data_IF_622470844736
#
_entry.id   IF_622470844736
#
_cell.length_a   1.000
_cell.length_b   1.000
_cell.length_c   1.000
_cell.angle_alpha   90.00
_cell.angle_beta   90.00
_cell.angle_gamma   90.00
#
_symmetry.space_group_name_H-M   'P 1'
#
loop_
_entity.id
_entity.type
_entity.pdbx_description
1 polymer ?
#
# COMPACT_ATOMS: atom_id res chain seq x y z
N UNK A 1 -20.80 -2.91 -5.39
CA UNK A 1 -20.99 -2.24 -4.07
C UNK A 1 -22.29 -1.47 -3.98
N UNK A 2 -23.21 -1.97 -3.67
CA UNK A 2 -24.80 -1.35 -3.44
C UNK A 2 -25.16 -0.57 -3.30
N UNK A 3 -26.34 0.39 -3.27
CA UNK A 3 -26.47 2.11 -3.06
C UNK A 3 -28.17 2.30 -2.62
N UNK A 4 -28.18 3.02 -1.74
CA UNK A 4 -29.42 3.45 -1.31
C UNK A 4 -29.95 4.22 -2.28
N UNK A 5 -31.01 4.34 -2.99
CA UNK A 5 -31.40 5.03 -3.98
C UNK A 5 -32.27 6.63 -4.01
N UNK A 6 -32.05 6.78 -2.37
CA UNK A 6 -32.86 7.92 -1.71
C UNK A 6 -31.79 8.75 -1.31
N UNK A 7 -30.91 7.81 -0.47
CA UNK A 7 -29.96 8.48 0.50
C UNK A 7 -28.56 8.72 -0.54
N UNK A 8 -28.36 8.30 -1.40
CA UNK A 8 -27.28 8.30 -2.58
C UNK A 8 -26.08 8.12 -1.92
N UNK A 9 -25.97 6.80 -0.78
CA UNK A 9 -25.13 6.34 0.15
C UNK A 9 -24.51 5.21 -0.28
N UNK A 10 -23.20 4.85 -0.14
CA UNK A 10 -22.61 3.79 -0.92
C UNK A 10 -22.84 2.87 -0.06
N UNK A 11 -22.53 1.63 0.27
CA UNK A 11 -22.48 0.47 1.06
C UNK A 11 -21.77 -1.11 0.76
N UNK A 12 -21.19 -1.25 1.62
CA UNK A 12 -20.17 -2.60 1.17
C UNK A 12 -21.14 -3.74 0.56
N UNK A 13 -20.07 -4.81 -0.14
CA UNK A 13 -21.78 -5.80 -0.68
C UNK A 13 -22.37 -6.58 -0.10
N UNK A 14 -22.25 -6.69 1.33
CA UNK A 14 -22.91 -7.43 2.33
C UNK A 14 -23.75 -7.11 2.67
N UNK A 15 -24.58 -5.26 2.17
CA UNK A 15 -25.84 -4.78 3.12
C UNK A 15 -26.58 -4.71 1.71
N UNK A 16 -27.77 -5.14 2.46
CA UNK A 16 -29.26 -5.48 1.34
C UNK A 16 -29.87 -3.80 1.71
N UNK A 17 -29.82 -3.18 2.40
CA UNK A 17 -30.52 -2.54 2.83
C UNK A 17 -30.25 -0.86 3.30
N UNK A 18 -30.59 0.10 3.18
CA UNK A 18 -30.21 1.01 3.82
C UNK A 18 -30.26 1.59 5.34
N UNK A 19 -29.44 1.66 6.38
CA UNK A 19 -29.54 2.33 7.43
C UNK A 19 -30.43 3.07 7.56
N UNK A 20 -30.32 4.51 6.86
CA UNK A 20 -30.99 5.25 6.92
C UNK A 20 -32.77 5.20 6.43
N UNK A 21 -32.73 4.92 5.55
CA UNK A 21 -33.87 5.19 4.59
C UNK A 21 -34.86 3.55 4.20
N UNK A 22 -34.27 2.42 5.41
CA UNK A 22 -34.37 1.58 5.31
C UNK A 22 -35.39 0.77 3.47
N UNK A 23 -35.08 1.23 2.86
CA UNK A 23 -35.37 0.79 1.10
C UNK A 23 -33.77 -0.28 0.82
N UNK A 24 -34.84 -0.84 -0.19
CA UNK A 24 -33.62 -2.30 -0.63
C UNK A 24 -32.34 -1.68 -1.98
N UNK A 25 -31.14 -1.92 -1.36
CA UNK A 25 -29.97 -1.09 -1.93
C UNK A 25 -30.18 -1.81 -3.19
N UNK A 26 -29.54 -1.04 -4.22
CA UNK A 26 -29.17 -0.99 -6.02
C UNK A 26 -28.38 -1.08 -6.12
N UNK A 27 -27.75 -2.52 -7.48
CA UNK A 27 -26.47 -2.34 -7.46
C UNK A 27 -25.34 -1.31 -8.36
N UNK A 28 -26.08 -0.46 -9.00
CA UNK A 28 -25.61 0.83 -9.36
C UNK A 28 -27.10 2.01 -9.55
N UNK A 29 -26.38 3.29 -9.54
CA UNK A 29 -27.37 3.88 -9.04
C UNK A 29 -27.88 4.83 -10.79
N UNK A 30 -28.79 4.22 -11.31
CA UNK A 30 -29.53 4.87 -12.76
C UNK A 30 -28.88 6.14 -12.84
N UNK A 31 -27.98 7.20 -12.98
CA UNK A 31 -27.90 8.85 -13.37
C UNK A 31 -27.04 8.88 -11.83
N UNK A 32 -26.08 8.24 -10.94
CA UNK A 32 -25.09 8.74 -9.84
C UNK A 32 -23.78 9.05 -10.93
N UNK A 33 -23.91 10.21 -10.38
CA UNK A 33 -21.98 10.39 -10.96
C UNK A 33 -21.03 10.07 -9.71
N UNK A 34 -20.41 8.83 -9.63
CA UNK A 34 -19.58 8.31 -9.01
C UNK A 34 -17.91 9.16 -9.04
N UNK A 35 -17.99 10.13 -7.81
CA UNK A 35 -16.48 10.36 -8.02
C UNK A 35 -15.26 9.89 -7.43
N UNK A 36 -14.21 10.54 -8.04
CA UNK A 36 -12.99 9.75 -7.21
C UNK A 36 -12.29 11.04 -7.08
N UNK A 37 -11.57 10.62 -6.21
CA UNK A 37 -10.52 11.56 -5.34
C UNK A 37 -9.23 11.62 -6.15
N UNK A 38 -9.24 12.78 -7.08
CA UNK A 38 -7.77 12.88 -7.74
C UNK A 38 -6.25 13.31 -7.36
N UNK A 39 -6.48 14.22 -6.49
CA UNK A 39 -5.35 14.86 -6.25
C UNK A 39 -5.95 15.34 -4.63
N UNK A 40 -4.84 15.72 -3.47
CA UNK A 40 -5.22 16.62 -2.34
C UNK A 40 -4.06 17.66 -2.51
N UNK A 41 -4.17 19.41 -2.47
CA UNK A 41 -3.85 20.08 -2.78
C UNK A 41 -3.93 21.20 -1.93
N UNK A 42 -3.01 22.24 -1.58
CA UNK A 42 -2.92 23.64 -0.28
C UNK A 42 -3.94 24.16 -0.93
N UNK A 43 -4.92 25.09 -0.01
CA UNK A 43 -6.18 25.85 -0.14
C UNK A 43 -5.67 26.73 -1.54
N UNK A 44 -4.63 27.16 -1.12
CA UNK A 44 -4.04 28.33 -1.79
C UNK A 44 -3.65 27.83 -3.36
N UNK A 45 -3.31 27.12 -3.79
CA UNK A 45 -2.91 26.68 -4.93
C UNK A 45 -3.80 25.50 -5.52
N UNK A 46 -5.29 25.53 -5.08
CA UNK A 46 -6.43 24.61 -5.34
C UNK A 46 -7.15 25.56 -6.63
N UNK A 47 -7.15 27.04 -6.14
CA UNK A 47 -8.40 27.71 -7.14
C UNK A 47 -7.46 27.68 -8.88
N UNK A 48 -6.01 27.85 -9.10
CA UNK A 48 -5.19 27.33 -9.85
C UNK A 48 -5.54 25.89 -10.97
N UNK A 49 -5.53 25.18 -10.10
CA UNK A 49 -5.52 23.64 -10.84
C UNK A 49 -6.98 23.46 -11.35
N UNK A 50 -8.27 24.12 -10.26
CA UNK A 50 -9.87 23.88 -10.30
C UNK A 50 -9.71 24.77 -12.24
N UNK A 51 -9.27 26.13 -11.94
CA UNK A 51 -9.00 26.43 -13.26
C UNK A 51 -8.43 26.04 -14.33
N UNK A 52 -7.44 25.20 -14.56
CA UNK A 52 -6.86 24.33 -15.41
C UNK A 52 -7.71 23.41 -16.02
N UNK A 53 -8.09 22.13 -14.69
CA UNK A 53 -9.24 21.16 -15.27
C UNK A 53 -10.77 21.50 -16.15
N UNK A 54 -11.41 22.25 -15.56
CA UNK A 54 -12.47 22.99 -16.04
C UNK A 54 -11.64 23.78 -17.45
N UNK A 55 -11.38 24.53 -17.87
CA UNK A 55 -10.52 24.71 -19.31
C UNK A 55 -10.20 23.99 -20.02
N UNK A 56 -9.24 22.58 -19.39
CA UNK A 56 -8.88 20.78 -19.91
C UNK A 56 -10.44 20.36 -20.50
N UNK A 57 -11.64 20.48 -20.02
CA UNK A 57 -12.81 20.29 -20.39
C UNK A 57 -13.42 19.15 -19.07
N UNK A 58 -12.97 18.85 -18.08
CA UNK A 58 -12.79 18.56 -16.57
C UNK A 58 -14.36 19.14 -15.92
N UNK A 59 -15.69 18.25 -16.52
CA UNK A 59 -16.71 19.64 -15.97
C UNK A 59 -17.33 19.15 -14.37
N UNK A 60 -16.71 17.54 -13.99
CA UNK A 60 -17.53 17.24 -12.62
C UNK A 60 -15.88 17.27 -12.19
N UNK A 61 -15.68 18.53 -10.87
CA UNK A 61 -15.07 18.46 -10.17
C UNK A 61 -15.62 18.99 -8.88
N UNK A 62 -15.65 18.28 -7.86
CA UNK A 62 -15.98 18.54 -6.20
C UNK A 62 -14.47 18.92 -4.85
N UNK A 63 -14.79 19.68 -4.34
CA UNK A 63 -13.77 19.56 -3.49
C UNK A 63 -14.13 19.50 -1.86
N UNK A 64 -13.52 19.07 -1.56
CA UNK A 64 -13.38 18.52 0.19
C UNK A 64 -12.52 19.16 0.95
N UNK A 65 -12.75 19.44 2.33
CA UNK A 65 -11.52 20.10 2.88
C UNK A 65 -11.56 18.83 4.26
N UNK A 66 -10.38 18.63 3.72
CA UNK A 66 -9.44 17.46 4.65
C UNK A 66 -8.01 17.78 5.77
N UNK A 67 -7.92 18.23 7.11
CA UNK A 67 -7.20 18.74 7.79
C UNK A 67 -6.42 20.40 7.29
N UNK A 68 -5.16 20.44 6.76
CA UNK A 68 -5.28 21.46 5.35
C UNK A 68 -5.06 21.43 4.50
N UNK A 69 -5.33 20.61 4.09
CA UNK A 69 -5.04 20.34 2.37
C UNK A 69 -7.08 20.06 2.15
N UNK A 70 -6.99 20.69 0.66
CA UNK A 70 -7.99 20.31 0.02
C UNK A 70 -7.79 19.45 -1.01
N UNK A 71 -8.53 18.11 -1.01
CA UNK A 71 -9.34 16.84 -2.00
C UNK A 71 -10.26 17.36 -3.27
N UNK A 72 -9.94 17.43 -4.33
CA UNK A 72 -9.83 17.57 -5.51
C UNK A 72 -10.47 16.11 -6.05
N UNK A 73 -11.95 15.92 -5.98
CA UNK A 73 -12.27 14.91 -6.54
C UNK A 73 -13.14 15.32 -8.13
N UNK A 74 -13.23 13.73 -8.61
CA UNK A 74 -13.88 14.31 -10.07
C UNK A 74 -14.74 12.89 -10.61
N UNK A 75 -15.69 13.45 -11.65
CA UNK A 75 -16.39 12.16 -12.54
C UNK A 75 -15.25 11.11 -12.45
N UNK A 76 -15.82 9.61 -12.21
CA UNK A 76 -15.09 8.66 -12.40
C UNK A 76 -14.47 8.31 -13.94
N UNK A 77 -15.47 8.62 -14.89
CA UNK A 77 -15.27 8.36 -16.29
C UNK A 77 -14.09 9.30 -16.67
N UNK A 78 -14.61 11.02 -16.04
CA UNK A 78 -13.52 11.67 -16.57
C UNK A 78 -12.08 11.50 -15.49
N UNK A 79 -11.82 10.57 -14.60
CA UNK A 79 -10.98 10.45 -14.20
C UNK A 79 -9.55 10.86 -14.82
N UNK A 80 -9.36 9.09 -15.64
CA UNK A 80 -7.88 9.21 -16.39
C UNK A 80 -7.59 10.31 -17.13
N UNK A 81 -9.02 11.05 -17.94
CA UNK A 81 -8.72 12.50 -18.49
C UNK A 81 -7.43 13.64 -17.65
N UNK A 82 -8.63 13.54 -16.27
CA UNK A 82 -7.95 14.93 -15.52
C UNK A 82 -6.94 14.64 -14.50
N UNK A 83 -6.43 13.07 -14.40
CA UNK A 83 -5.25 12.73 -13.73
C UNK A 83 -3.77 13.28 -15.14
N UNK A 84 -3.99 12.84 -16.13
CA UNK A 84 -3.81 13.36 -17.54
C UNK A 84 -3.39 14.59 -17.28
N UNK A 85 -4.24 15.55 -17.17
CA UNK A 85 -4.34 16.90 -17.26
C UNK A 85 -3.84 17.31 -15.85
N UNK A 86 -3.69 17.41 -14.83
CA UNK A 86 -3.21 17.79 -13.38
C UNK A 86 -1.90 17.40 -13.84
N UNK A 87 -1.13 15.84 -14.31
CA UNK A 87 0.11 15.24 -14.80
C UNK A 87 0.78 17.15 -15.57
N UNK A 88 0.41 17.22 -16.26
CA UNK A 88 0.67 18.25 -17.59
C UNK A 88 0.91 19.49 -16.35
N UNK A 89 -0.24 19.97 -15.71
CA UNK A 89 -0.54 21.22 -14.60
C UNK A 89 0.76 21.30 -13.53
N UNK A 90 0.78 20.25 -13.17
CA UNK A 90 2.03 20.19 -12.19
C UNK A 90 3.42 20.35 -13.16
N UNK A 91 3.37 19.36 -14.22
CA UNK A 91 4.81 19.68 -15.04
C UNK A 91 5.05 21.14 -15.38
N UNK A 92 3.95 22.29 -15.84
CA UNK A 92 4.42 23.48 -16.06
C UNK A 92 4.30 24.36 -15.05
N UNK A 93 4.29 24.06 -13.68
CA UNK A 93 4.03 24.84 -12.57
C UNK A 93 5.04 24.74 -11.45
N UNK A 94 5.96 23.34 -11.75
CA UNK A 94 6.94 22.82 -10.77
C UNK A 94 8.09 23.65 -10.88
N UNK A 95 8.61 24.86 -11.44
CA UNK A 95 9.40 26.25 -11.52
C UNK A 95 9.36 26.77 -9.94
N UNK A 96 7.88 26.78 -9.34
CA UNK A 96 7.64 27.97 -8.05
C UNK A 96 7.18 26.63 -6.58
N UNK A 97 7.15 25.54 -6.76
CA UNK A 97 6.48 24.87 -5.72
C UNK A 97 7.14 23.48 -5.64
N UNK A 98 7.40 23.77 -3.60
CA UNK A 98 8.04 22.87 -3.00
C UNK A 98 7.36 20.74 -3.52
N UNK A 99 8.15 19.68 -3.68
CA UNK A 99 8.16 18.77 -4.02
C UNK A 99 7.44 17.72 -2.99
N UNK A 100 6.74 18.61 -1.61
CA UNK A 100 6.12 17.81 -0.92
C UNK A 100 4.94 17.89 -0.61
N UNK A 101 4.25 18.82 -1.13
CA UNK A 101 2.71 19.13 -1.19
C UNK A 101 1.72 18.59 -2.04
N UNK A 102 1.83 17.16 -3.12
CA UNK A 102 0.87 16.88 -4.05
C UNK A 102 0.71 15.22 -3.52
N UNK A 103 -0.30 14.87 -2.89
CA UNK A 103 -0.08 13.72 -2.74
C UNK A 103 -1.68 12.89 -3.87
N UNK A 104 -0.94 11.86 -4.66
CA UNK A 104 -1.66 10.95 -5.45
C UNK A 104 -1.95 9.62 -4.36
N UNK A 105 -3.21 9.13 -4.99
CA UNK A 105 -3.82 8.00 -4.20
C UNK A 105 -3.32 7.05 -3.70
N UNK A 106 -2.34 6.17 -2.79
CA UNK A 106 -1.26 5.49 -2.34
C UNK A 106 -0.77 4.80 -3.33
N UNK A 107 0.31 4.60 -3.72
CA UNK A 107 1.75 4.01 -4.75
C UNK A 107 1.87 2.89 -3.67
N UNK A 108 0.95 2.08 -2.96
CA UNK A 108 1.56 1.38 -2.25
C UNK A 108 2.51 -0.37 -3.02
N UNK A 109 3.77 -0.41 -2.70
CA UNK A 109 4.55 -0.69 -3.32
C UNK A 109 4.69 -1.97 -2.12
N UNK A 110 4.77 -3.46 -2.59
CA UNK A 110 5.26 -4.56 -1.72
C UNK A 110 6.54 -4.83 -1.77
N UNK A 111 7.36 -4.65 -0.61
CA UNK A 111 8.65 -5.28 -0.75
C UNK A 111 8.73 -6.42 -0.08
N UNK A 112 9.24 -7.34 -1.50
CA UNK A 112 9.38 -8.77 -1.10
C UNK A 112 10.61 -9.05 -0.11
N UNK A 113 10.59 -9.23 0.71
CA UNK A 113 11.53 -9.65 2.33
C UNK A 113 11.23 -10.45 2.94
N UNK A 114 11.29 -11.67 2.30
CA UNK A 114 10.68 -13.21 2.90
C UNK A 114 12.15 -13.48 3.87
N UNK A 115 13.16 -12.98 3.75
CA UNK A 115 14.25 -13.40 4.33
C UNK A 115 14.27 -12.77 6.10
N UNK A 116 14.33 -11.71 5.69
CA UNK A 116 13.71 -10.14 6.92
C UNK A 116 12.54 -10.96 7.66
N UNK A 117 11.44 -11.10 7.37
CA UNK A 117 9.93 -11.66 7.71
C UNK A 117 10.44 -12.85 8.03
N UNK A 118 11.14 -13.97 7.58
CA UNK A 118 11.17 -15.10 8.74
C UNK A 118 11.87 -15.14 9.44
N UNK A 119 13.04 -13.84 9.73
CA UNK A 119 14.03 -13.98 10.67
C UNK A 119 13.49 -13.20 11.83
N UNK A 120 12.58 -12.31 11.99
CA UNK A 120 11.89 -11.55 12.80
C UNK A 120 10.64 -12.79 13.46
N UNK A 121 10.28 -13.47 12.73
CA UNK A 121 9.50 -14.78 13.60
C UNK A 121 10.13 -15.30 14.21
N UNK A 122 11.06 -15.83 13.83
CA UNK A 122 12.18 -16.59 14.10
C UNK A 122 12.67 -15.92 15.56
N UNK A 123 12.66 -14.81 15.72
CA UNK A 123 13.21 -14.66 16.63
C UNK A 123 11.88 -14.06 17.98
N UNK A 124 10.75 -13.93 17.32
CA UNK A 124 9.68 -13.71 18.46
C UNK A 124 9.55 -15.01 18.51
N UNK A 125 9.40 -16.45 17.87
CA UNK A 125 9.50 -17.73 18.56
C UNK A 125 10.78 -17.54 19.70
N UNK A 126 11.93 -17.40 19.80
CA UNK A 126 12.92 -17.64 20.46
C UNK A 126 12.44 -16.54 21.69
N UNK A 127 12.18 -15.42 21.72
CA UNK A 127 12.11 -14.37 22.71
C UNK A 127 10.52 -14.75 23.70
N UNK A 128 9.52 -15.38 23.00
CA UNK A 128 8.33 -15.50 23.43
C UNK A 128 8.36 -16.60 24.06
N UNK A 129 9.26 -17.88 23.34
CA UNK A 129 9.30 -19.33 24.09
C UNK A 129 10.21 -19.67 25.33
N UNK A 130 11.58 -18.69 25.20
CA UNK A 130 12.23 -18.57 26.39
C UNK A 130 11.49 -18.11 27.42
N UNK A 131 10.96 -16.69 27.49
CA UNK A 131 10.74 -16.01 28.27
C UNK A 131 9.26 -16.70 28.82
N UNK A 132 8.15 -17.20 27.83
CA UNK A 132 7.20 -18.00 28.09
C UNK A 132 7.65 -19.56 29.13
N UNK A 133 8.42 -20.01 29.01
CA UNK A 133 8.98 -21.46 29.53
C UNK A 133 10.01 -21.09 31.14
N UNK A 134 10.41 -20.07 30.93
CA UNK A 134 10.93 -19.46 32.15
C UNK A 134 9.58 -18.87 32.60
N UNK A 135 9.30 -18.48 32.92
CA UNK A 135 7.66 -17.64 33.61
C UNK A 135 7.04 -18.62 33.80
N UNK A 136 6.41 -20.23 33.40
CA UNK A 136 6.20 -21.61 34.05
C UNK A 136 6.48 -21.97 34.95
N UNK A 137 7.88 -22.51 34.81
CA UNK A 137 9.34 -22.73 35.70
C UNK A 137 9.04 -21.72 36.91
N UNK A 138 9.38 -20.19 37.18
CA UNK A 138 9.74 -19.59 38.11
C UNK A 138 8.25 -19.92 38.86
N UNK A 139 6.76 -19.96 38.23
CA UNK A 139 5.45 -20.01 38.42
C UNK A 139 5.15 -21.10 39.48
N UNK A 140 5.73 -22.38 38.55
CA UNK A 140 5.99 -23.38 39.48
C UNK A 140 6.81 -24.11 40.86
N UNK A 141 7.69 -23.58 40.55
CA UNK A 141 9.19 -23.16 41.79
C UNK A 141 8.82 -22.80 43.25
N UNK A 142 7.94 -21.42 42.38
CA UNK A 142 7.21 -20.45 43.39
C UNK A 142 6.05 -21.33 43.84
N UNK A 143 5.50 -21.98 43.43
CA UNK A 143 4.08 -22.66 44.30
C UNK A 143 4.23 -23.63 44.73
N UNK A 144 5.64 -24.61 44.22
CA UNK A 144 5.87 -25.60 45.67
C UNK A 144 6.96 -24.87 46.53
N UNK A 145 7.05 -23.66 46.87
CA UNK A 145 8.44 -23.43 47.89
C UNK A 145 9.71 -23.73 47.57
N UNK A 146 9.87 -23.75 46.53
CA UNK A 146 11.45 -23.93 46.08
C UNK A 146 12.17 -22.54 46.18
N UNK A 147 11.22 -21.19 45.64
CA UNK A 147 11.69 -19.66 45.67
C UNK A 147 10.70 -19.63 46.55
N UNK A 148 10.95 -18.45 47.27
CA UNK A 148 9.53 -17.74 47.62
C UNK A 148 9.78 -16.29 47.18
N UNK A 149 9.01 -15.66 46.24
CA UNK A 149 9.09 -14.05 46.12
C UNK A 149 8.08 -13.50 46.82
N UNK A 150 8.51 -12.42 47.55
CA UNK A 150 7.69 -11.89 48.56
C UNK A 150 7.34 -10.77 47.72
N UNK A 151 6.04 -9.93 48.42
CA UNK A 151 5.10 -8.80 48.39
C UNK A 151 3.81 -9.29 47.94
N UNK A 152 3.25 -10.13 47.32
CA UNK A 152 1.70 -10.34 47.09
C UNK A 152 1.16 -11.92 47.64
N UNK A 153 0.09 -12.34 47.70
CA UNK A 153 -0.09 -14.02 47.61
C UNK A 153 0.22 -14.55 46.38
N UNK A 154 1.12 -15.61 47.35
CA UNK A 154 2.01 -16.80 46.36
C UNK A 154 0.89 -17.11 45.28
N UNK A 155 0.13 -17.61 45.53
CA UNK A 155 -1.09 -18.05 44.39
C UNK A 155 -1.51 -17.80 44.01
N UNK A 156 -1.46 -16.29 44.18
CA UNK A 156 -2.23 -15.19 42.62
C UNK A 156 -0.42 -14.43 41.83
N UNK A 157 0.38 -14.76 42.40
CA UNK A 157 2.05 -14.74 41.81
C UNK A 157 2.19 -15.51 40.73
N UNK A 158 1.84 -16.83 41.57
CA UNK A 158 2.16 -18.25 40.70
C UNK A 158 1.57 -18.29 39.69
N UNK A 159 -0.01 -18.13 39.56
CA UNK A 159 -0.83 -18.60 38.92
C UNK A 159 -0.81 -17.63 37.43
N UNK A 160 -0.54 -16.19 37.81
CA UNK A 160 -0.29 -14.56 36.80
C UNK A 160 1.16 -15.17 36.14
N UNK A 161 2.15 -15.71 36.54
CA UNK A 161 3.44 -16.33 35.53
C UNK A 161 2.93 -17.76 34.77
N UNK A 162 2.48 -17.97 35.29
CA UNK A 162 2.04 -19.58 34.94
C UNK A 162 0.97 -19.56 33.09
N UNK A 163 -0.54 -18.84 33.86
CA UNK A 163 -0.98 -18.22 32.62
C UNK A 163 0.15 -17.00 31.70
N UNK A 164 0.15 -16.41 32.27
CA UNK A 164 1.03 -15.46 31.09
C UNK A 164 2.25 -16.28 30.25
N UNK A 165 2.97 -17.02 31.06
CA UNK A 165 3.82 -17.60 30.55
C UNK A 165 3.12 -19.14 29.26
N UNK A 166 2.33 -19.60 29.79
CA UNK A 166 1.32 -20.48 28.83
C UNK A 166 0.68 -19.32 27.41
N UNK A 167 0.53 -18.36 27.69
CA UNK A 167 0.26 -17.65 26.98
C UNK A 167 1.23 -16.98 25.66
N UNK A 168 2.58 -17.04 26.41
CA UNK A 168 3.96 -16.28 25.52
C UNK A 168 4.32 -17.89 24.94
N UNK A 169 3.88 -18.99 25.17
CA UNK A 169 4.15 -20.22 24.86
C UNK A 169 3.60 -20.79 23.44
N UNK A 170 2.11 -20.44 23.62
CA UNK A 170 1.39 -20.49 22.85
C UNK A 170 1.61 -19.39 21.65
N UNK A 171 1.99 -18.61 21.78
CA UNK A 171 1.89 -17.68 20.68
C UNK A 171 3.60 -18.23 20.08
N UNK A 172 4.66 -17.92 20.54
CA UNK A 172 5.68 -19.02 20.17
C UNK A 172 5.78 -20.37 19.11
N UNK A 173 4.53 -21.27 19.54
CA UNK A 173 4.32 -22.10 18.74
C UNK A 173 3.77 -21.98 17.92
N UNK A 174 2.60 -21.30 17.89
CA UNK A 174 1.81 -20.10 16.82
C UNK A 174 2.58 -19.87 15.32
N UNK A 175 3.16 -18.73 15.82
CA UNK A 175 4.44 -18.35 15.41
C UNK A 175 5.47 -19.16 14.26
N UNK A 176 5.99 -20.17 14.98
CA UNK A 176 6.43 -21.22 14.82
C UNK A 176 5.54 -21.69 13.81
N UNK A 177 4.89 -22.63 13.43
CA UNK A 177 4.11 -23.48 12.31
C UNK A 177 4.09 -22.18 11.17
N UNK A 178 3.20 -20.84 11.35
CA UNK A 178 2.96 -19.88 10.61
C UNK A 178 4.56 -19.58 9.99
N UNK A 179 5.64 -20.14 10.26
CA UNK A 179 6.98 -19.88 9.58
C UNK A 179 7.25 -20.19 8.01
N UNK A 180 6.56 -21.77 8.31
CA UNK A 180 6.93 -22.77 6.57
C UNK A 180 5.96 -21.76 5.77
N UNK A 181 4.65 -21.06 6.44
CA UNK A 181 3.95 -21.23 5.33
C UNK A 181 4.53 -19.82 4.74
N UNK A 182 4.61 -18.56 5.56
CA UNK A 182 5.36 -17.20 5.22
C UNK A 182 6.68 -17.51 4.20
N UNK A 183 7.38 -18.77 4.62
CA UNK A 183 8.35 -18.53 3.87
C UNK A 183 7.68 -19.16 2.04
N UNK A 184 6.83 -19.98 2.42
CA UNK A 184 6.37 -20.86 1.21
C UNK A 184 5.42 -19.49 0.00
N UNK A 185 4.99 -18.66 0.74
CA UNK A 185 3.98 -17.46 0.05
C UNK A 185 5.62 -16.83 -0.29
N UNK A 186 6.54 -16.27 0.61
CA UNK A 186 7.36 -15.29 0.28
C UNK A 186 8.33 -15.95 -0.67
N UNK A 187 8.31 -16.78 -0.63
CA UNK A 187 8.94 -17.22 -2.00
C UNK A 187 8.16 -17.25 -3.31
N UNK A 188 7.07 -17.85 -3.52
CA UNK A 188 6.37 -18.00 -4.54
C UNK A 188 6.06 -16.47 -4.89
N UNK A 189 6.13 -15.39 -3.92
CA UNK A 189 6.33 -13.53 -4.09
C UNK A 189 7.46 -12.99 -5.01
N UNK A 190 8.08 -13.79 -4.51
CA UNK A 190 9.91 -13.17 -4.69
C UNK A 190 10.36 -14.11 -6.15
N UNK A 191 10.09 -15.17 -6.61
CA UNK A 191 9.45 -16.16 -7.71
C UNK A 191 8.91 -15.18 -9.44
N UNK A 192 7.70 -14.65 -8.04
CA UNK A 192 6.78 -13.65 -9.11
C UNK A 192 7.16 -12.65 -9.45
N UNK A 193 7.99 -11.97 -8.11
CA UNK A 193 9.04 -10.69 -8.36
C UNK A 193 9.61 -10.48 -9.55
N UNK A 194 10.77 -11.45 -9.01
CA UNK A 194 11.71 -11.44 -10.08
C UNK A 194 11.75 -11.91 -11.84
N UNK A 195 10.42 -13.07 -11.55
CA UNK A 195 10.23 -12.98 -13.42
C UNK A 195 9.58 -11.42 -13.78
N UNK A 196 8.85 -10.43 -13.56
CA UNK A 196 8.25 -9.52 -13.73
C UNK A 196 9.44 -8.67 -14.04
N UNK A 197 10.81 -8.71 -13.04
CA UNK A 197 11.69 -8.15 -13.37
C UNK A 197 12.41 -8.50 -14.58
N UNK A 198 12.80 -10.18 -14.70
CA UNK A 198 13.61 -10.78 -15.89
C UNK A 198 12.85 -10.22 -16.74
N UNK A 199 11.55 -10.47 -17.33
CA UNK A 199 10.58 -10.49 -18.44
C UNK A 199 10.05 -9.45 -19.08
N UNK A 200 10.84 -8.04 -18.02
CA UNK A 200 10.64 -7.06 -18.46
C UNK A 200 11.96 -6.39 -19.51
N UNK A 201 13.09 -6.57 -18.89
CA UNK A 201 14.30 -6.92 -19.33
C UNK A 201 14.79 -7.55 -20.92
N UNK A 202 13.95 -9.10 -20.50
CA UNK A 202 14.28 -9.95 -22.16
C UNK A 202 13.59 -9.48 -23.20
N UNK A 203 12.59 -8.72 -22.61
CA UNK A 203 11.77 -8.29 -23.66
C UNK A 203 12.38 -6.75 -24.89
N UNK A 204 13.61 -7.04 -24.85
CA UNK A 204 14.25 -5.65 -25.58
C UNK A 204 13.52 -4.62 -25.15
N UNK A 205 13.08 -4.15 -24.07
CA UNK A 205 12.40 -3.21 -23.51
C UNK A 205 13.40 -2.10 -23.04
N UNK A 206 14.68 -2.19 -23.28
CA UNK A 206 16.06 -0.88 -22.99
C UNK A 206 16.10 -0.41 -24.32
N UNK A 207 15.98 -0.92 -25.24
CA UNK A 207 15.69 -0.15 -26.55
C UNK A 207 14.77 0.68 -27.00
N UNK A 208 13.38 0.15 -26.37
CA UNK A 208 12.16 0.91 -26.08
C UNK A 208 11.75 1.46 -25.36
N UNK A 209 12.34 1.67 -24.16
CA UNK A 209 12.19 2.91 -23.51
C UNK A 209 12.15 3.94 -23.74
N UNK A 210 13.12 4.70 -24.59
CA UNK A 210 13.33 6.16 -24.60
C UNK A 210 13.18 6.12 -26.28
N UNK A 211 13.18 5.01 -27.38
CA UNK A 211 13.10 4.80 -28.82
C UNK A 211 11.35 5.39 -29.09
N UNK A 212 10.34 5.57 -28.02
CA UNK A 212 8.99 5.54 -28.66
C UNK A 212 8.28 6.40 -28.10
N UNK A 213 8.83 7.42 -26.54
CA UNK A 213 8.40 8.01 -26.06
C UNK A 213 8.72 9.55 -25.68
N UNK A 214 9.76 9.89 -26.28
CA UNK A 214 10.17 11.28 -26.22
C UNK A 214 10.82 11.84 -24.71
N UNK A 215 11.03 10.80 -24.26
CA UNK A 215 11.68 10.37 -22.39
C UNK A 215 13.44 10.30 -23.09
N UNK A 216 13.78 11.14 -22.90
CA UNK A 216 15.64 11.11 -22.93
C UNK A 216 16.16 11.09 -21.92
N UNK A 217 17.57 10.34 -21.71
CA UNK A 217 18.82 9.94 -20.93
C UNK A 217 18.76 11.09 -19.90
N UNK A 218 18.62 12.45 -20.07
CA UNK A 218 18.82 13.26 -19.48
C UNK A 218 17.46 13.40 -18.72
N UNK A 219 16.60 12.88 -18.73
CA UNK A 219 15.55 13.09 -17.84
C UNK A 219 14.77 12.12 -16.71
N UNK A 220 16.02 11.27 -16.65
CA UNK A 220 16.14 10.47 -15.57
C UNK A 220 16.39 10.96 -14.45
N UNK A 221 17.31 12.17 -14.43
CA UNK A 221 17.87 12.90 -13.15
C UNK A 221 17.26 13.31 -12.75
N UNK A 222 16.02 13.88 -13.56
CA UNK A 222 14.59 15.20 -12.66
C UNK A 222 13.62 13.93 -12.00
N UNK A 223 13.61 14.42 -10.96
CA UNK A 223 12.55 14.07 -9.87
C UNK A 223 11.09 13.73 -10.16
N UNK A 224 11.33 14.93 -11.02
CA UNK A 224 9.75 15.23 -12.00
C UNK A 224 9.32 13.97 -13.00
N UNK A 225 9.97 13.39 -12.74
CA UNK A 225 10.33 12.83 -14.00
C UNK A 225 10.02 11.10 -13.51
N UNK A 226 9.90 10.81 -12.46
CA UNK A 226 10.19 9.31 -11.77
C UNK A 226 8.41 9.30 -11.77
N UNK A 227 7.72 9.46 -11.92
CA UNK A 227 6.44 9.15 -12.04
C UNK A 227 5.34 8.86 -13.29
N UNK A 228 6.03 9.48 -14.29
CA UNK A 228 6.35 9.49 -16.06
C UNK A 228 6.67 8.08 -15.85
N UNK A 229 7.93 7.78 -15.89
CA UNK A 229 8.95 6.56 -16.22
C UNK A 229 8.39 5.41 -15.41
N UNK A 230 8.01 4.97 -14.00
CA UNK A 230 7.28 4.18 -13.20
C UNK A 230 5.81 4.04 -14.01
N UNK A 231 4.98 4.97 -14.59
CA UNK A 231 3.92 4.68 -15.22
C UNK A 231 4.49 3.92 -16.53
N UNK A 232 4.83 4.48 -17.54
CA UNK A 232 5.32 3.51 -18.26
C UNK A 232 5.81 1.71 -18.31
N UNK A 233 7.04 2.12 -16.92
CA UNK A 233 7.12 0.30 -17.09
C UNK A 233 6.26 -0.55 -16.51
N UNK A 234 4.96 0.44 -15.57
CA UNK A 234 3.89 -0.08 -14.92
C UNK A 234 3.07 -0.97 -16.29
N UNK A 235 2.74 -0.17 -17.18
CA UNK A 235 1.71 -0.22 -18.33
C UNK A 235 2.34 -1.52 -19.08
N UNK A 236 3.85 -1.72 -18.86
CA UNK A 236 4.20 -2.87 -19.34
C UNK A 236 4.44 -4.10 -18.87
N UNK A 237 4.52 -3.90 -17.37
CA UNK A 237 4.44 -5.31 -16.25
C UNK A 237 3.30 -5.68 -15.97
N UNK A 238 2.72 -4.81 -16.51
CA UNK A 238 0.83 -5.21 -16.06
C UNK A 238 0.50 -5.88 -17.37
N UNK A 239 1.05 -5.70 -18.70
CA UNK A 239 0.26 -6.10 -19.85
C UNK A 239 0.85 -7.56 -19.41
N UNK A 240 2.43 -7.81 -19.20
CA UNK A 240 2.72 -9.11 -19.07
C UNK A 240 2.07 -9.95 -18.18
N UNK A 241 1.80 -9.32 -17.31
CA UNK A 241 1.63 -9.83 -15.81
C UNK A 241 0.04 -9.51 -15.17
N UNK A 242 -1.03 -9.44 -15.83
CA UNK A 242 -2.43 -8.97 -15.98
C UNK A 242 -3.56 -10.16 -14.70
N UNK A 243 -2.88 -11.08 -13.82
CA UNK A 243 -3.19 -11.63 -13.26
C UNK A 243 -2.24 -10.94 -11.84
N UNK A 244 -0.85 -10.63 -11.62
CA UNK A 244 -0.42 -10.20 -10.65
C UNK A 244 -1.08 -9.10 -10.01
N UNK A 245 -0.97 -9.04 -8.43
CA UNK A 245 -1.57 -8.32 -7.43
C UNK A 245 -0.82 -6.77 -7.59
N UNK A 246 -1.33 -5.66 -7.45
CA UNK A 246 -1.50 -4.42 -8.44
C UNK A 246 0.02 -3.77 -7.23
N UNK A 247 0.05 -3.77 -5.63
CA UNK A 247 1.45 -3.92 -4.61
C UNK A 247 2.60 -4.48 -5.75
N UNK A 248 2.49 -5.76 -5.87
CA UNK A 248 4.02 -6.59 -6.49
C UNK A 248 4.02 -6.49 -7.86
N UNK A 249 2.97 -5.35 -8.36
CA UNK A 249 3.53 -5.24 -10.05
C UNK A 249 4.18 -3.34 -9.45
N UNK A 250 4.16 -2.83 -8.80
CA UNK A 250 4.39 -1.58 -8.23
C UNK A 250 5.66 -1.95 -7.70
N UNK A 251 6.09 -2.98 -6.60
CA UNK A 251 7.22 -3.33 -6.62
C UNK A 251 8.55 -3.59 -7.61
N UNK A 252 7.60 -3.97 -8.66
CA UNK A 252 8.32 -4.39 -9.49
C UNK A 252 9.19 -3.72 -10.18
N UNK A 253 8.09 -2.78 -10.62
CA UNK A 253 8.13 -1.25 -11.02
C UNK A 253 9.31 -0.52 -10.48
N UNK A 254 9.84 -0.47 -9.37
CA UNK A 254 10.48 0.29 -8.49
C UNK A 254 12.06 -0.79 -8.71
N UNK A 255 11.78 -1.68 -9.00
CA UNK A 255 13.01 -2.22 -9.01
C UNK A 255 13.77 -2.28 -10.29
N UNK A 256 13.05 -1.59 -11.53
CA UNK A 256 13.37 -1.78 -12.76
C UNK A 256 13.73 -0.61 -12.85
N UNK A 257 12.65 0.35 -12.60
CA UNK A 257 13.77 2.16 -12.34
C UNK A 257 15.04 1.92 -11.36
N UNK A 258 15.19 1.35 -10.74
CA UNK A 258 16.20 1.56 -9.75
C UNK A 258 17.77 0.84 -10.51
N UNK A 259 17.32 -0.58 -11.34
CA UNK A 259 18.24 -0.91 -12.17
C UNK A 259 18.66 -0.09 -13.19
N UNK A 260 17.65 0.08 -14.15
CA UNK A 260 17.97 1.25 -15.25
C UNK A 260 18.80 2.06 -14.82
N UNK A 261 18.54 3.11 -13.63
CA UNK A 261 19.34 3.80 -13.33
C UNK A 261 20.81 3.69 -12.78
N UNK A 262 20.96 2.33 -12.08
CA UNK A 262 21.84 1.74 -11.79
C UNK A 262 22.92 1.68 -13.05
N UNK A 263 22.73 0.87 -14.15
CA UNK A 263 22.79 0.66 -15.54
C UNK A 263 23.52 2.05 -15.89
N UNK A 264 22.63 3.27 -15.70
CA UNK A 264 23.11 4.06 -16.63
C UNK A 264 24.44 5.02 -16.03
N UNK A 265 24.53 5.52 -14.57
CA UNK A 265 25.40 5.68 -13.71
C UNK A 265 26.88 4.82 -13.66
N UNK A 266 26.60 3.61 -14.30
CA UNK A 266 27.95 2.79 -15.08
C UNK A 266 28.32 3.07 -15.68
N UNK A 267 27.86 3.59 -17.05
CA UNK A 267 28.68 4.16 -18.28
C UNK A 267 29.38 4.95 -18.41
#
# INVERSE_FOLDING_TARGET
MPWCPKCKTEYEDHMVQCVDCHIDLVPDLVNHTYMKDLIAVKPDDSEELLRYLAYSGIQKVETVQAEDNLIIKVGEKEYESAMTYVKVYIREHMEETNEDDFYFDEYEAETVDVKGTVSEMKSTVYTFGTVGIVAIVLGIFNFLEIITIGGFNKMMISSVLIIMGGLFTYIAFHTRKGIDVAKAEGETKEQLHHNMVANYFDSKSEQNLFGLSGIKEEDFDDPAMYFAIIDRIKVQVKTQNPEAPLVLINGACETIYDRINENRDGK
#
